data_IF_506008120072
#
_entry.id   IF_506008120072
#
_cell.length_a   1.000
_cell.length_b   1.000
_cell.length_c   1.000
_cell.angle_alpha   90.00
_cell.angle_beta   90.00
_cell.angle_gamma   90.00
#
_symmetry.space_group_name_H-M   'P 1'
#
loop_
_entity.id
_entity.type
_entity.pdbx_description
1 polymer ?
#
# COMPACT_ATOMS: atom_id res chain seq x y z
N UNK A 1 8.05 -43.32 39.45
CA UNK A 1 6.95 -42.25 39.18
C UNK A 1 7.38 -41.20 40.02
N UNK A 2 8.13 -40.91 41.22
CA UNK A 2 8.98 -40.24 41.98
C UNK A 2 9.64 -39.16 40.73
N UNK A 3 10.69 -39.81 40.08
CA UNK A 3 11.58 -39.42 38.84
C UNK A 3 10.75 -38.64 38.35
N UNK A 4 9.72 -39.05 37.43
CA UNK A 4 8.52 -38.18 36.51
C UNK A 4 8.11 -37.49 36.62
N UNK A 5 7.74 -37.26 37.96
CA UNK A 5 6.74 -36.08 38.64
C UNK A 5 7.68 -34.80 39.25
N UNK A 6 9.11 -35.49 39.87
CA UNK A 6 10.19 -34.28 39.98
C UNK A 6 10.83 -33.56 38.16
N UNK A 7 10.59 -34.26 37.22
CA UNK A 7 10.58 -34.38 35.81
C UNK A 7 10.09 -33.14 35.23
N UNK A 8 8.54 -33.64 35.35
CA UNK A 8 7.16 -32.69 35.14
C UNK A 8 7.23 -31.52 35.81
N UNK A 9 7.54 -31.42 37.13
CA UNK A 9 7.15 -29.66 38.07
C UNK A 9 8.57 -28.82 37.39
N UNK A 10 9.99 -29.58 37.38
CA UNK A 10 11.13 -28.97 36.42
C UNK A 10 10.90 -28.21 35.46
N UNK A 11 9.94 -29.26 34.22
CA UNK A 11 9.13 -28.74 32.77
C UNK A 11 8.01 -27.47 33.25
N UNK A 12 7.29 -27.85 34.28
CA UNK A 12 6.42 -26.79 34.68
C UNK A 12 7.08 -25.61 34.43
N UNK A 13 7.98 -25.47 35.69
CA UNK A 13 8.67 -24.27 36.29
C UNK A 13 9.44 -23.39 34.60
N UNK A 14 10.18 -24.09 33.97
CA UNK A 14 10.91 -23.77 33.03
C UNK A 14 10.08 -23.27 31.77
N UNK A 15 8.78 -23.85 31.73
CA UNK A 15 7.92 -22.99 30.67
C UNK A 15 7.40 -21.99 31.17
N UNK A 16 7.31 -21.49 32.29
CA UNK A 16 6.96 -20.52 33.53
C UNK A 16 7.72 -19.43 32.74
N UNK A 17 9.18 -19.89 33.37
CA UNK A 17 10.28 -18.94 33.37
C UNK A 17 10.23 -18.51 31.87
N UNK A 18 9.79 -19.35 30.48
CA UNK A 18 9.75 -18.76 29.21
C UNK A 18 8.63 -18.15 29.11
N UNK A 19 7.62 -18.38 29.83
CA UNK A 19 6.14 -17.37 28.94
C UNK A 19 6.48 -16.03 29.71
N UNK A 20 7.34 -15.98 30.78
CA UNK A 20 7.72 -14.71 31.23
C UNK A 20 8.48 -13.70 30.54
N UNK A 21 9.46 -14.62 29.85
CA UNK A 21 10.35 -13.80 29.55
C UNK A 21 10.04 -13.70 28.01
N UNK A 22 9.12 -14.52 27.31
CA UNK A 22 8.31 -14.19 26.21
C UNK A 22 7.85 -12.97 26.45
N UNK A 23 6.80 -13.07 27.56
CA UNK A 23 5.87 -11.44 27.66
C UNK A 23 6.33 -10.45 28.49
N UNK A 24 7.94 -10.31 28.73
CA UNK A 24 8.23 -9.33 29.00
C UNK A 24 8.97 -8.61 27.41
N UNK A 25 9.34 -10.19 26.41
CA UNK A 25 9.99 -9.56 24.93
C UNK A 25 8.80 -8.93 24.55
N UNK A 26 7.43 -9.35 24.74
CA UNK A 26 6.28 -8.55 23.53
C UNK A 26 6.13 -7.43 24.34
N UNK A 27 6.42 -6.95 25.51
CA UNK A 27 6.26 -5.53 26.35
C UNK A 27 7.03 -4.71 25.75
N UNK A 28 8.12 -5.50 25.64
CA UNK A 28 9.64 -4.58 25.03
C UNK A 28 9.69 -4.15 23.45
N UNK A 29 9.11 -4.86 22.88
CA UNK A 29 8.40 -4.86 21.39
C UNK A 29 7.88 -4.01 21.44
N UNK A 30 6.78 -4.10 22.14
CA UNK A 30 5.39 -3.34 21.92
C UNK A 30 5.69 -1.78 22.27
N UNK A 31 6.05 -1.41 23.22
CA UNK A 31 6.52 0.39 23.66
C UNK A 31 7.67 0.63 22.86
N UNK A 32 8.31 -0.51 22.13
CA UNK A 32 9.60 0.22 20.87
C UNK A 32 8.71 1.01 19.64
N UNK A 33 7.79 -0.04 19.24
CA UNK A 33 7.04 0.13 18.04
C UNK A 33 6.31 1.71 18.69
N UNK A 34 5.51 1.44 19.49
CA UNK A 34 4.81 2.49 20.28
C UNK A 34 5.54 3.74 20.18
N UNK A 35 6.96 3.83 20.77
CA UNK A 35 7.86 4.79 20.98
C UNK A 35 7.99 5.16 19.47
N UNK A 36 8.44 4.50 18.38
CA UNK A 36 9.12 4.75 17.03
C UNK A 36 7.95 5.67 16.29
N UNK A 37 6.66 5.01 16.54
CA UNK A 37 5.59 5.65 15.67
C UNK A 37 5.33 6.82 16.31
N UNK A 38 5.35 7.54 17.75
CA UNK A 38 5.50 8.40 17.98
C UNK A 38 6.73 9.75 17.75
N UNK A 39 7.71 8.96 17.46
CA UNK A 39 9.26 9.63 17.19
C UNK A 39 8.90 10.65 16.20
N UNK A 40 9.30 12.03 16.42
CA UNK A 40 9.37 13.30 15.49
C UNK A 40 9.40 12.66 13.66
N UNK A 41 10.34 11.88 13.84
CA UNK A 41 11.14 11.34 12.45
C UNK A 41 10.00 10.40 11.71
N UNK A 42 9.12 9.68 12.54
CA UNK A 42 7.87 8.36 12.01
C UNK A 42 6.82 9.81 11.67
N UNK A 43 6.35 10.85 12.39
CA UNK A 43 5.46 12.07 11.96
C UNK A 43 5.88 12.38 10.56
N UNK A 44 7.08 12.70 10.41
CA UNK A 44 7.32 13.76 9.29
C UNK A 44 7.53 12.70 7.91
N UNK A 45 7.92 11.29 8.37
CA UNK A 45 7.47 10.33 7.18
C UNK A 45 6.06 10.01 6.76
N UNK A 46 5.29 10.36 8.14
CA UNK A 46 3.89 9.92 7.86
C UNK A 46 3.51 11.45 6.75
N UNK A 47 3.54 11.90 7.36
CA UNK A 47 3.51 13.77 6.66
C UNK A 47 4.11 13.62 4.83
N UNK A 48 5.43 13.30 4.80
CA UNK A 48 5.74 13.10 3.79
C UNK A 48 4.97 12.01 2.53
N UNK A 49 4.84 10.55 3.39
CA UNK A 49 4.04 9.93 2.35
C UNK A 49 2.19 10.68 2.34
N UNK A 50 1.82 11.60 3.13
CA UNK A 50 0.45 12.40 2.73
C UNK A 50 0.85 13.29 1.63
N UNK A 51 2.19 13.87 1.69
CA UNK A 51 2.39 15.35 0.80
C UNK A 51 2.62 14.24 -0.75
N UNK A 52 3.34 13.11 -0.79
CA UNK A 52 3.05 12.73 -1.83
C UNK A 52 1.80 12.31 -2.71
N UNK A 53 0.94 11.82 -1.71
CA UNK A 53 -0.55 11.37 -2.34
C UNK A 53 -1.34 12.92 -2.77
N UNK A 54 -0.71 14.23 -2.32
CA UNK A 54 -1.19 15.33 -2.42
C UNK A 54 -0.75 15.58 -4.03
N UNK A 55 0.43 15.17 -4.11
CA UNK A 55 1.14 15.73 -5.59
C UNK A 55 0.66 14.75 -6.52
N UNK A 56 0.48 13.41 -6.15
CA UNK A 56 -0.28 12.68 -6.97
C UNK A 56 -1.58 12.96 -7.54
N UNK A 57 -2.57 13.84 -6.68
CA UNK A 57 -3.49 14.59 -6.99
C UNK A 57 -3.72 15.56 -7.49
N UNK A 58 -2.51 16.09 -7.66
CA UNK A 58 -2.11 17.30 -8.35
C UNK A 58 -2.07 17.14 -9.62
N UNK A 59 -0.85 16.21 -9.98
CA UNK A 59 -0.78 15.22 -11.13
C UNK A 59 -2.23 14.98 -12.02
N UNK A 60 -2.88 13.98 -11.38
CA UNK A 60 -4.11 13.95 -12.30
C UNK A 60 -4.79 15.26 -12.46
N UNK A 61 -5.28 15.80 -11.37
CA UNK A 61 -5.83 17.43 -11.87
C UNK A 61 -5.35 18.33 -13.00
N UNK A 62 -3.72 18.36 -13.32
CA UNK A 62 -3.27 18.57 -14.46
C UNK A 62 -3.68 18.15 -15.49
N UNK A 63 -3.29 16.86 -15.41
CA UNK A 63 -3.40 16.03 -16.95
C UNK A 63 -5.43 16.03 -17.26
N UNK A 64 -5.98 16.28 -15.91
CA UNK A 64 -7.76 15.77 -16.23
C UNK A 64 -7.74 17.74 -17.02
N UNK A 65 -7.24 18.50 -16.36
CA UNK A 65 -7.45 19.75 -17.25
C UNK A 65 -6.89 19.83 -18.43
N UNK A 66 -5.63 19.53 -18.91
CA UNK A 66 -5.42 19.25 -20.10
C UNK A 66 -6.32 18.56 -21.16
N UNK A 67 -6.98 17.14 -20.48
CA UNK A 67 -7.73 16.65 -21.98
C UNK A 67 -9.24 17.44 -21.52
N UNK A 68 -9.18 18.07 -20.75
CA UNK A 68 -10.86 18.93 -20.76
C UNK A 68 -10.81 19.83 -21.58
N UNK A 69 -9.42 20.65 -21.60
CA UNK A 69 -9.34 21.84 -22.58
C UNK A 69 -9.03 21.53 -23.94
N UNK A 70 -8.46 20.22 -24.25
CA UNK A 70 -8.50 19.55 -25.77
C UNK A 70 -10.10 19.15 -26.01
N UNK A 71 -10.51 18.23 -25.19
CA UNK A 71 -11.86 17.99 -25.38
C UNK A 71 -13.14 18.91 -26.08
N UNK A 72 -12.93 19.86 -25.28
CA UNK A 72 -13.29 21.18 -25.83
C UNK A 72 -13.58 21.55 -27.24
N UNK A 73 -12.49 21.30 -28.15
CA UNK A 73 -12.25 21.79 -29.82
C UNK A 73 -12.03 19.66 -29.79
N UNK A 74 -12.41 18.46 -29.63
CA UNK A 74 -12.19 17.20 -30.09
C UNK A 74 -13.47 17.20 -30.99
N UNK A 75 -14.74 17.68 -30.64
CA UNK A 75 -16.09 17.64 -31.78
C UNK A 75 -15.53 18.10 -33.53
N UNK A 76 -15.08 19.30 -33.24
CA UNK A 76 -14.27 20.09 -34.35
C UNK A 76 -12.87 19.16 -35.00
N UNK A 77 -11.97 19.01 -33.79
CA UNK A 77 -10.63 18.10 -34.67
C UNK A 77 -11.61 16.63 -35.70
N UNK A 78 -12.26 15.91 -34.89
CA UNK A 78 -13.08 14.69 -35.42
C UNK A 78 -13.79 15.08 -36.64
N UNK A 79 -14.36 16.63 -36.90
CA UNK A 79 -14.83 16.86 -38.23
C UNK A 79 -13.48 16.90 -39.24
N UNK A 80 -12.53 18.04 -38.72
CA UNK A 80 -11.58 18.15 -39.44
C UNK A 80 -10.89 16.76 -40.16
N UNK A 81 -10.82 15.28 -39.43
CA UNK A 81 -10.46 13.96 -39.86
C UNK A 81 -11.33 13.91 -40.86
N UNK A 82 -12.78 14.00 -40.43
CA UNK A 82 -13.43 13.40 -41.66
C UNK A 82 -13.35 14.23 -42.86
N UNK A 83 -13.19 15.49 -43.08
CA UNK A 83 -13.17 16.25 -44.41
C UNK A 83 -11.53 15.77 -44.69
N UNK A 84 -10.49 15.48 -44.26
CA UNK A 84 -9.53 15.09 -44.51
C UNK A 84 -9.65 13.42 -45.15
N UNK A 85 -10.22 12.80 -44.50
CA UNK A 85 -10.77 11.39 -45.15
C UNK A 85 -11.37 11.18 -46.32
N UNK A 86 -12.23 12.30 -46.92
CA UNK A 86 -13.46 12.42 -47.78
C UNK A 86 -12.47 13.24 -48.80
N UNK A 87 -11.08 13.40 -48.96
CA UNK A 87 -10.20 14.38 -50.11
C UNK A 87 -11.34 15.74 -50.03
N UNK A 88 -12.09 15.75 -49.05
CA UNK A 88 -12.59 17.21 -49.08
C UNK A 88 -11.99 18.48 -48.44
N UNK A 89 -10.66 18.33 -48.26
CA UNK A 89 -9.44 19.34 -47.11
C UNK A 89 -8.06 18.51 -47.44
N UNK A 90 -7.39 19.10 -48.10
CA UNK A 90 -5.55 18.75 -47.77
C UNK A 90 -4.90 19.30 -46.77
N UNK A 91 -4.15 18.09 -46.06
CA UNK A 91 -3.44 18.97 -44.72
C UNK A 91 -2.01 18.42 -44.93
N UNK A 92 -1.08 18.76 -44.00
CA UNK A 92 0.43 18.37 -43.88
C UNK A 92 0.15 17.06 -43.47
N UNK A 93 1.35 15.96 -43.73
CA UNK A 93 1.29 15.02 -42.68
C UNK A 93 1.50 15.18 -41.46
N UNK A 94 2.20 15.98 -40.88
CA UNK A 94 2.78 16.38 -39.73
C UNK A 94 1.22 16.53 -38.73
N UNK A 95 0.34 17.46 -39.52
CA UNK A 95 -1.16 18.03 -39.00
C UNK A 95 -2.15 16.80 -39.15
N UNK A 96 -2.02 16.03 -40.03
CA UNK A 96 -2.32 14.71 -39.71
C UNK A 96 -2.20 14.08 -38.63
N UNK A 97 -0.87 13.82 -38.68
CA UNK A 97 -0.60 12.99 -37.10
C UNK A 97 -0.34 13.71 -36.01
N UNK A 98 -0.76 15.09 -35.73
CA UNK A 98 -0.26 15.68 -34.70
C UNK A 98 -2.09 15.60 -34.54
N UNK A 99 -3.47 15.63 -35.33
CA UNK A 99 -4.64 15.61 -35.33
C UNK A 99 -4.98 13.79 -34.32
N UNK A 100 -4.31 12.95 -34.84
CA UNK A 100 -4.46 11.77 -34.73
C UNK A 100 -3.96 11.46 -33.21
N UNK A 101 -2.88 11.59 -33.00
CA UNK A 101 -2.38 11.70 -31.41
C UNK A 101 -3.04 12.67 -30.48
N UNK A 102 -3.48 13.50 -30.65
CA UNK A 102 -4.17 14.77 -29.89
C UNK A 102 -5.90 14.02 -29.61
N UNK A 103 -6.30 13.33 -30.48
CA UNK A 103 -7.69 12.57 -30.71
C UNK A 103 -7.28 11.63 -29.73
N UNK A 104 -6.51 10.97 -29.54
CA UNK A 104 -6.34 9.75 -28.92
C UNK A 104 -5.82 9.53 -27.58
N UNK A 105 -5.02 10.59 -27.66
CA UNK A 105 -3.97 11.17 -26.23
C UNK A 105 -3.21 12.39 -26.07
N UNK A 106 -4.43 13.16 -26.13
CA UNK A 106 -4.32 14.61 -25.71
C UNK A 106 -3.27 14.89 -24.79
N UNK A 107 -2.94 14.79 -23.51
CA UNK A 107 -1.81 14.66 -22.66
C UNK A 107 -0.83 14.26 -22.89
N UNK A 108 -0.79 13.13 -23.16
CA UNK A 108 0.59 12.41 -23.21
C UNK A 108 1.10 13.12 -25.19
N UNK A 109 0.53 13.81 -25.77
CA UNK A 109 0.83 14.40 -26.97
C UNK A 109 1.37 15.60 -26.87
N UNK A 110 0.84 15.80 -25.62
CA UNK A 110 0.84 17.86 -25.39
C UNK A 110 2.10 17.60 -24.74
N UNK A 111 3.02 16.68 -23.90
CA UNK A 111 4.03 16.42 -22.56
C UNK A 111 4.85 16.53 -23.75
N UNK A 112 5.02 15.08 -24.48
CA UNK A 112 5.78 14.81 -25.77
C UNK A 112 6.50 15.68 -26.45
N UNK A 113 5.66 16.60 -26.94
CA UNK A 113 5.58 17.20 -27.88
C UNK A 113 6.71 18.91 -27.08
N UNK A 114 6.37 18.96 -25.81
CA UNK A 114 7.07 20.17 -25.30
C UNK A 114 6.56 21.29 -24.72
N UNK A 115 7.03 22.33 -24.51
CA UNK A 115 6.19 23.64 -24.09
C UNK A 115 6.03 24.12 -24.87
N UNK A 116 6.40 24.86 -25.91
CA UNK A 116 6.05 25.57 -27.24
C UNK A 116 4.88 24.95 -27.99
N UNK A 117 4.25 23.38 -27.93
CA UNK A 117 3.33 23.09 -28.83
C UNK A 117 3.54 23.43 -29.87
N UNK A 118 4.32 22.97 -30.95
CA UNK A 118 4.37 23.63 -32.27
C UNK A 118 3.22 23.14 -33.14
N UNK A 119 2.94 21.70 -33.14
CA UNK A 119 2.70 20.21 -33.65
C UNK A 119 1.21 20.92 -32.93
N UNK A 120 0.50 20.97 -31.82
CA UNK A 120 -0.50 21.55 -31.32
C UNK A 120 -1.28 22.83 -32.05
N UNK A 121 -0.20 23.88 -32.06
CA UNK A 121 -0.38 25.28 -32.61
C UNK A 121 -0.59 25.12 -34.26
N UNK A 122 0.13 24.21 -35.10
CA UNK A 122 -0.21 23.78 -36.12
C UNK A 122 -1.56 23.59 -36.90
N UNK A 123 -1.80 22.69 -35.75
CA UNK A 123 -3.09 22.17 -35.66
C UNK A 123 -4.11 22.46 -35.96
N UNK A 124 -4.10 23.54 -34.67
CA UNK A 124 -5.14 24.58 -34.50
C UNK A 124 -5.86 25.72 -35.24
N UNK A 125 -4.11 26.31 -36.01
CA UNK A 125 -4.32 27.28 -37.08
C UNK A 125 -5.04 26.80 -37.90
N UNK A 126 -4.49 25.46 -38.25
CA UNK A 126 -5.97 24.64 -39.81
C UNK A 126 -7.00 24.52 -39.36
N UNK A 127 -7.17 23.96 -38.00
CA UNK A 127 -8.89 24.12 -37.60
C UNK A 127 -9.53 25.42 -37.74
N UNK A 128 -8.65 26.30 -37.37
CA UNK A 128 -9.15 27.87 -37.57
C UNK A 128 -9.84 27.82 -38.67
N UNK A 129 -8.80 27.86 -39.43
CA UNK A 129 -9.21 28.39 -40.86
C UNK A 129 -10.98 27.67 -41.35
N UNK A 130 -10.58 25.94 -41.45
CA UNK A 130 -11.46 25.14 -41.67
C UNK A 130 -12.67 25.45 -41.09
N UNK A 131 -12.75 26.31 -39.68
CA UNK A 131 -14.09 26.42 -39.47
C UNK A 131 -14.60 27.65 -39.54
N UNK A 132 -13.82 28.41 -40.26
CA UNK A 132 -14.19 29.76 -40.96
C UNK A 132 -15.12 29.90 -42.26
N UNK A 133 -14.49 28.69 -42.58
CA UNK A 133 -15.10 28.47 -44.13
C UNK A 133 -15.71 27.04 -44.62
N UNK A 134 -15.08 26.18 -44.55
CA UNK A 134 -15.75 24.41 -45.46
C UNK A 134 -16.64 23.90 -44.04
N UNK A 135 -15.93 24.12 -43.17
CA UNK A 135 -16.97 23.25 -42.05
C UNK A 135 -18.13 24.09 -41.44
N UNK A 136 -18.69 22.75 -41.82
CA UNK A 136 -20.54 22.84 -41.55
C UNK A 136 -20.80 23.12 -39.83
N UNK A 137 -20.76 23.98 -39.75
CA UNK A 137 -21.28 24.28 -37.97
C UNK A 137 -22.00 25.49 -37.82
N UNK A 138 -23.28 25.52 -36.94
CA UNK A 138 -23.81 26.95 -36.85
C UNK A 138 -23.14 27.39 -36.27
N UNK A 139 -23.63 28.89 -36.20
CA UNK A 139 -22.95 30.31 -36.18
C UNK A 139 -22.43 30.22 -34.87
N UNK A 140 -23.51 29.95 -33.74
CA UNK A 140 -23.28 29.70 -32.62
C UNK A 140 -22.08 29.00 -31.62
N UNK A 141 -22.28 27.53 -32.62
CA UNK A 141 -21.12 26.50 -32.55
C UNK A 141 -19.86 27.21 -33.18
N UNK A 142 -20.03 27.27 -33.97
CA UNK A 142 -18.89 28.52 -34.52
C UNK A 142 -17.95 29.36 -33.78
N UNK A 143 -19.01 29.88 -33.03
CA UNK A 143 -18.53 31.54 -32.38
C UNK A 143 -17.51 30.70 -30.91
N UNK A 144 -18.65 29.84 -30.35
CA UNK A 144 -18.01 28.97 -29.26
C UNK A 144 -16.45 28.14 -29.02
N UNK A 145 -16.50 27.54 -30.23
CA UNK A 145 -15.20 26.30 -30.48
C UNK A 145 -13.93 27.41 -31.44
N UNK A 146 -14.58 28.31 -32.29
CA UNK A 146 -13.40 29.51 -32.00
C UNK A 146 -12.42 30.19 -30.89
N UNK A 147 -13.68 30.90 -30.33
CA UNK A 147 -13.29 31.47 -29.02
C UNK A 147 -12.61 29.80 -28.22
N UNK A 148 -12.55 28.64 -27.75
CA UNK A 148 -11.61 27.99 -27.49
C UNK A 148 -10.52 27.62 -27.99
N UNK A 149 -10.47 27.78 -29.48
CA UNK A 149 -9.31 27.36 -30.56
C UNK A 149 -8.51 28.75 -29.51
N UNK A 150 -8.68 29.88 -29.79
CA UNK A 150 -8.04 30.91 -29.79
C UNK A 150 -7.82 31.14 -28.05
N UNK A 151 -8.03 30.57 -26.77
CA UNK A 151 -7.83 30.91 -25.90
C UNK A 151 -6.23 29.46 -26.03
N UNK A 152 -6.62 28.49 -26.21
CA UNK A 152 -5.61 27.06 -26.63
C UNK A 152 -4.05 27.95 -27.17
N UNK A 153 -4.78 28.83 -27.69
CA UNK A 153 -3.29 29.55 -28.89
C UNK A 153 -2.62 30.64 -28.28
N UNK A 154 -3.52 31.64 -27.35
CA UNK A 154 -2.98 32.82 -27.23
C UNK A 154 -2.99 32.87 -25.33
N UNK A 155 -3.68 31.69 -24.80
CA UNK A 155 -3.20 31.73 -23.10
C UNK A 155 -2.31 31.41 -22.66
N UNK A 156 -1.83 30.62 -23.37
CA UNK A 156 0.00 29.61 -23.17
C UNK A 156 -0.89 28.62 -21.80
N UNK A 157 -2.21 28.55 -21.75
CA UNK A 157 -2.71 27.21 -20.17
C UNK A 157 -2.08 25.72 -20.42
N UNK A 158 -2.05 25.41 -21.59
CA UNK A 158 -1.19 24.21 -21.76
C UNK A 158 0.24 23.79 -21.48
N UNK A 159 1.07 25.26 -22.09
CA UNK A 159 2.23 25.00 -21.36
C UNK A 159 2.46 24.99 -19.70
N UNK A 160 1.57 26.54 -19.28
CA UNK A 160 2.09 26.57 -17.88
C UNK A 160 1.26 25.05 -17.03
N UNK A 161 0.97 24.71 -17.77
CA UNK A 161 0.08 23.09 -17.18
C UNK A 161 0.82 21.95 -16.54
N UNK A 162 1.99 21.96 -18.19
CA UNK A 162 3.01 21.10 -18.52
C UNK A 162 4.23 21.59 -17.28
N UNK A 163 4.20 23.15 -17.20
CA UNK A 163 5.75 23.14 -16.33
C UNK A 163 5.32 22.72 -15.01
N UNK A 164 3.99 23.40 -14.78
CA UNK A 164 3.40 22.61 -13.19
C UNK A 164 3.81 21.17 -13.15
N UNK A 165 3.21 20.79 -14.15
CA UNK A 165 3.10 18.66 -14.28
C UNK A 165 4.78 18.26 -13.98
N UNK A 166 6.08 19.06 -14.51
CA UNK A 166 7.48 18.79 -14.30
C UNK A 166 7.66 18.97 -12.97
N UNK A 167 7.27 20.01 -12.70
CA UNK A 167 7.52 20.63 -11.32
C UNK A 167 7.17 19.64 -10.13
N UNK A 168 5.98 19.52 -10.39
CA UNK A 168 5.54 18.28 -9.19
C UNK A 168 5.95 16.94 -9.28
N UNK A 169 6.45 16.62 -10.35
CA UNK A 169 6.99 15.21 -11.24
C UNK A 169 8.44 15.46 -10.50
N UNK A 170 9.20 16.42 -10.43
CA UNK A 170 10.20 16.79 -9.75
C UNK A 170 10.29 16.40 -8.00
N UNK A 171 9.55 17.34 -7.36
CA UNK A 171 9.13 17.31 -5.96
C UNK A 171 8.86 15.95 -5.45
N UNK A 172 7.94 15.17 -6.43
CA UNK A 172 7.37 13.64 -6.19
C UNK A 172 8.82 12.99 -6.39
N UNK A 173 9.99 13.22 -6.94
CA UNK A 173 10.93 12.01 -7.12
C UNK A 173 11.44 12.55 -5.81
N UNK A 174 11.87 13.68 -5.48
CA UNK A 174 12.73 14.17 -4.24
C UNK A 174 12.45 13.42 -2.83
N UNK A 175 11.05 13.56 -2.77
CA UNK A 175 10.44 13.15 -1.65
C UNK A 175 9.86 11.24 -1.45
N UNK A 176 10.06 10.89 -3.05
CA UNK A 176 9.98 9.06 -2.89
C UNK A 176 11.49 8.83 -2.27
N UNK A 177 12.65 9.32 -2.85
CA UNK A 177 13.83 9.26 -2.49
C UNK A 177 14.11 9.13 -0.86
N UNK A 178 13.65 10.23 -0.04
CA UNK A 178 12.81 10.54 1.29
C UNK A 178 13.03 9.47 1.64
N UNK A 179 11.36 9.14 1.29
CA UNK A 179 10.96 7.86 1.77
C UNK A 179 11.69 6.49 1.63
N UNK A 180 11.97 6.52 0.67
CA UNK A 180 12.58 5.00 0.38
C UNK A 180 14.07 5.40 1.22
N UNK A 181 14.86 6.10 1.49
CA UNK A 181 16.07 6.66 2.34
C UNK A 181 15.74 6.04 4.25
N UNK A 182 14.34 6.28 4.47
CA UNK A 182 13.80 5.90 5.77
C UNK A 182 14.24 4.42 6.34
N UNK A 183 14.66 4.25 6.75
CA UNK A 183 14.95 3.04 7.62
C UNK A 183 14.04 2.91 8.58
N UNK A 184 13.34 3.93 8.98
CA UNK A 184 12.12 3.82 9.88
C UNK A 184 10.76 2.64 9.44
N UNK A 185 10.60 2.51 8.12
CA UNK A 185 10.17 2.03 7.25
C UNK A 185 9.92 0.19 7.69
N UNK A 186 11.52 -0.41 7.40
CA UNK A 186 11.92 -1.42 7.61
C UNK A 186 12.18 -1.84 9.25
N UNK A 187 12.51 -0.97 9.90
CA UNK A 187 12.30 -1.03 11.69
C UNK A 187 11.11 -1.02 11.92
N UNK A 188 9.68 -0.56 11.49
CA UNK A 188 8.08 -0.46 11.63
C UNK A 188 7.94 -2.48 11.67
N UNK A 189 8.16 -2.59 10.63
CA UNK A 189 7.72 -3.77 9.76
C UNK A 189 8.62 -4.84 10.45
N UNK A 190 9.85 -5.16 10.86
CA UNK A 190 10.51 -5.71 11.77
C UNK A 190 10.16 -5.61 12.73
N UNK A 191 9.28 -4.51 14.16
CA UNK A 191 9.15 -4.90 15.07
C UNK A 191 7.54 -5.13 14.79
N UNK A 192 6.52 -5.28 14.11
CA UNK A 192 5.57 -5.92 13.82
C UNK A 192 5.37 -7.48 13.27
N UNK A 193 6.36 -7.89 12.84
CA UNK A 193 6.44 -9.10 12.76
C UNK A 193 7.27 -9.75 13.80
N UNK A 194 7.62 -9.20 14.58
CA UNK A 194 9.02 -10.03 15.82
C UNK A 194 7.84 -9.93 17.06
N UNK A 195 6.66 -8.86 16.83
CA UNK A 195 5.38 -8.57 18.08
C UNK A 195 4.16 -10.02 17.30
N UNK A 196 4.41 -10.10 16.45
CA UNK A 196 2.93 -11.64 15.54
C UNK A 196 4.22 -12.55 15.98
N UNK A 197 5.06 -13.21 15.73
CA UNK A 197 6.06 -13.94 15.90
C UNK A 197 6.21 -14.21 17.73
N UNK A 198 6.51 -13.03 18.41
CA UNK A 198 6.24 -13.48 20.21
C UNK A 198 4.75 -13.56 20.43
N UNK A 199 3.72 -13.45 19.63
CA UNK A 199 2.41 -13.50 20.61
C UNK A 199 1.95 -15.27 20.26
N UNK A 200 2.62 -15.41 19.26
CA UNK A 200 2.68 -17.19 18.62
C UNK A 200 3.57 -17.77 19.49
N UNK A 201 4.20 -17.94 19.64
CA UNK A 201 5.49 -18.76 20.44
C UNK A 201 4.54 -18.55 22.18
N UNK A 202 4.05 -17.13 22.85
CA UNK A 202 3.19 -17.55 23.96
C UNK A 202 2.27 -18.12 24.04
N UNK A 203 1.45 -18.01 22.96
CA UNK A 203 0.19 -19.21 22.87
C UNK A 203 0.82 -20.90 22.45
N UNK A 204 1.87 -20.80 21.84
CA UNK A 204 2.46 -22.34 22.12
C UNK A 204 3.08 -23.19 23.36
N UNK A 205 4.00 -22.04 24.45
CA UNK A 205 4.13 -21.90 25.45
C UNK A 205 2.66 -22.38 26.57
N UNK A 206 1.70 -21.31 26.16
CA UNK A 206 1.03 -21.62 26.85
C UNK A 206 0.15 -23.12 27.14
N UNK A 207 0.08 -23.45 25.48
CA UNK A 207 -0.81 -24.52 25.44
C UNK A 207 0.19 -25.72 25.74
N UNK A 208 1.65 -26.06 26.01
CA UNK A 208 2.70 -26.49 26.42
C UNK A 208 2.38 -26.67 27.90
N UNK A 209 2.15 -25.14 28.27
CA UNK A 209 2.56 -25.15 29.78
C UNK A 209 1.39 -26.14 30.67
N UNK A 210 -0.16 -25.97 30.00
CA UNK A 210 -1.15 -26.44 30.17
C UNK A 210 -1.09 -28.22 30.09
N UNK A 211 -0.81 -28.59 29.04
CA UNK A 211 -0.51 -29.96 28.92
C UNK A 211 0.54 -30.10 30.06
N UNK A 212 1.31 -29.76 30.14
CA UNK A 212 2.42 -30.19 31.15
C UNK A 212 1.94 -30.25 32.92
N UNK A 213 1.23 -29.61 33.12
CA UNK A 213 0.18 -29.32 34.28
C UNK A 213 -0.81 -30.17 33.94
N UNK A 214 -1.40 -30.89 33.50
CA UNK A 214 -2.64 -31.76 33.52
C UNK A 214 -1.70 -33.34 33.30
N UNK A 215 -0.57 -33.30 32.76
CA UNK A 215 0.33 -34.82 33.42
C UNK A 215 1.09 -34.84 34.14
N UNK A 216 0.89 -33.52 34.87
CA UNK A 216 1.80 -33.36 36.51
C UNK A 216 0.59 -34.31 37.34
N UNK A 217 -0.43 -33.54 36.94
CA UNK A 217 -1.51 -33.54 37.71
C UNK A 217 -2.20 -35.17 37.94
N UNK A 218 -2.22 -35.78 36.90
CA UNK A 218 -2.71 -37.32 36.18
C UNK A 218 -1.44 -38.20 37.15
N UNK A 219 -0.25 -37.52 36.88
CA UNK A 219 0.50 -38.36 37.29
C UNK A 219 0.98 -38.36 38.67
N UNK A 220 0.30 -37.34 39.56
CA UNK A 220 0.65 -36.83 41.05
C UNK A 220 -0.56 -37.67 41.80
N UNK A 221 -2.07 -37.94 41.04
CA UNK A 221 -3.01 -38.91 41.48
C UNK A 221 -2.56 -40.29 41.54
N UNK A 222 -1.81 -40.74 40.31
CA UNK A 222 -1.75 -41.98 39.98
C UNK A 222 -0.31 -42.51 40.98
N UNK A 223 0.13 -41.48 41.83
CA UNK A 223 1.08 -41.60 42.89
C UNK A 223 0.48 -41.80 44.10
N UNK A 224 -0.33 -41.34 44.18
CA UNK A 224 -1.69 -41.66 45.36
C UNK A 224 -2.09 -42.68 45.95
N UNK A 225 -2.83 -42.94 43.99
CA UNK A 225 -3.60 -44.04 44.43
C UNK A 225 -2.63 -45.60 44.16
N UNK A 226 -1.14 -45.90 43.80
CA UNK A 226 -0.48 -46.36 44.36
C UNK A 226 0.17 -46.61 45.34
N UNK A 227 0.22 -45.20 46.47
CA UNK A 227 0.87 -45.70 47.51
C UNK A 227 -0.43 -46.21 48.76
N UNK A 228 -1.92 -45.91 48.40
CA UNK A 228 -2.72 -46.76 48.68
C UNK A 228 -2.97 -48.08 48.64
N UNK A 229 -2.58 -48.50 47.15
CA UNK A 229 -2.25 -50.06 46.89
C UNK A 229 -0.97 -50.51 47.62
N UNK A 230 -0.20 -49.76 47.41
CA UNK A 230 1.41 -50.48 48.53
C UNK A 230 0.98 -50.90 50.28
N UNK A 231 -0.13 -49.48 50.52
CA UNK A 231 -0.59 -49.50 52.16
C UNK A 231 -1.61 -50.64 52.51
N UNK A 232 -2.51 -50.86 51.83
CA UNK A 232 -3.42 -51.97 51.42
C UNK A 232 -2.32 -53.24 51.83
N UNK A 233 -1.62 -53.61 50.62
CA UNK A 233 -0.92 -54.55 50.46
C UNK A 233 0.09 -55.20 51.43
N UNK A 234 0.63 -54.15 52.01
CA UNK A 234 1.76 -54.06 53.29
C UNK A 234 0.42 -54.89 54.38
N UNK A 235 -0.31 -53.81 54.90
CA UNK A 235 -1.12 -54.45 55.88
C UNK A 235 -2.05 -55.73 55.45
N UNK A 236 -2.02 -56.48 54.03
CA UNK A 236 -2.61 -57.94 54.09
C UNK A 236 -1.76 -58.66 54.14
N UNK A 237 -0.43 -58.13 53.47
CA UNK A 237 0.92 -59.05 54.08
C UNK A 237 0.80 -59.56 55.59
N UNK A 238 1.42 -58.58 56.35
CA UNK A 238 1.36 -58.35 57.69
C UNK A 238 0.28 -59.14 58.27
N UNK A 239 -1.44 -59.12 58.47
CA UNK A 239 -2.26 -59.93 58.78
C UNK A 239 -2.13 -61.26 58.01
N UNK A 240 -1.61 -61.90 57.09
CA UNK A 240 -1.78 -63.01 56.80
C UNK A 240 -0.30 -63.93 57.37
N UNK A 241 0.73 -63.11 57.74
CA UNK A 241 1.79 -63.61 58.57
C UNK A 241 1.64 -63.80 59.59
N UNK A 242 0.76 -62.89 60.58
CA UNK A 242 0.09 -63.02 62.17
C UNK A 242 -0.59 -64.46 61.98
N UNK A 243 -1.46 -64.47 60.74
CA UNK A 243 -2.39 -66.49 61.19
C UNK A 243 -1.65 -67.73 60.36
N UNK A 244 -0.29 -67.10 60.13
CA UNK A 244 0.86 -68.48 60.09
C UNK A 244 1.49 -68.60 60.71
N UNK A 245 1.25 -68.30 61.65
CA UNK A 245 2.86 -68.41 63.09
C UNK A 245 2.43 -68.76 64.14
N UNK A 246 1.07 -69.75 64.03
CA UNK A 246 0.36 -70.05 65.38
C UNK A 246 0.84 -72.01 65.19
#
# INVERSE_FOLDING_TARGET
LVNRLTALKKRVESLKNRLENEKESLEKARKSLESLKKSKQFDQLKDDKQKKKQIDSKLNNIKNSINSIISDISRPLRKMRKLIQRDEHATSYEVLEALKSYLDKPFETARDEGEDLPKLKSLLKELKKLMKGKMKLSERERRKKLEAVNRILEEGNISRFLRDYENKLDEKKELEEKIKDSSLLERKEELEKSIEDLESEIKSTENNLEEAKERLEKTQENLVDKIEELKENVRKNFNAKLKTGD
#
